data_IF_090724944851
#
_entry.id   IF_090724944851
#
_cell.length_a   1.000
_cell.length_b   1.000
_cell.length_c   1.000
_cell.angle_alpha   90.00
_cell.angle_beta   90.00
_cell.angle_gamma   90.00
#
_symmetry.space_group_name_H-M   'P 1'
#
loop_
_entity.id
_entity.type
_entity.pdbx_description
1 polymer ?
#
# COMPACT_ATOMS: atom_id res chain seq x y z
N UNK A 1 33.85 55.36 23.30
CA UNK A 1 33.93 55.75 21.88
C UNK A 1 34.75 54.23 21.57
N UNK A 2 34.06 53.37 21.05
CA UNK A 2 34.64 52.16 20.40
C UNK A 2 34.18 52.19 18.91
N UNK A 3 35.33 51.98 17.94
CA UNK A 3 35.10 51.94 17.11
C UNK A 3 34.73 51.17 16.38
N UNK A 4 33.69 50.38 15.17
CA UNK A 4 33.15 48.76 14.54
C UNK A 4 33.71 49.14 13.51
N UNK A 5 34.97 48.41 13.12
CA UNK A 5 35.56 48.52 11.86
C UNK A 5 34.71 47.09 10.48
N UNK A 6 34.40 47.49 9.68
CA UNK A 6 33.58 46.99 8.99
C UNK A 6 34.44 46.59 7.85
N UNK A 7 35.06 45.71 7.36
CA UNK A 7 35.65 45.15 6.58
C UNK A 7 35.09 43.86 6.03
N UNK A 8 34.66 43.90 5.00
CA UNK A 8 33.44 43.01 3.82
C UNK A 8 34.72 42.61 2.83
N UNK A 9 35.67 41.59 3.50
CA UNK A 9 36.58 40.53 2.13
C UNK A 9 36.29 39.50 3.11
N UNK A 10 35.92 38.46 2.83
CA UNK A 10 36.28 36.89 3.56
C UNK A 10 35.48 36.49 3.01
N UNK A 11 35.74 35.75 1.50
CA UNK A 11 35.30 34.27 0.97
C UNK A 11 35.56 33.30 1.60
N UNK A 12 35.15 32.76 2.39
CA UNK A 12 35.05 31.62 2.70
C UNK A 12 34.78 30.39 1.60
N UNK A 13 35.96 29.59 1.35
CA UNK A 13 35.98 28.56 0.42
C UNK A 13 34.95 27.81 1.24
N UNK A 14 34.26 26.65 0.70
CA UNK A 14 33.49 25.71 0.75
C UNK A 14 34.55 24.57 0.32
N UNK A 15 35.19 23.45 1.08
CA UNK A 15 36.17 22.70 1.04
C UNK A 15 35.32 21.18 0.73
N UNK A 16 34.57 21.22 0.02
CA UNK A 16 33.96 19.46 -0.34
C UNK A 16 35.34 18.44 -0.17
N UNK A 17 34.72 17.95 1.15
CA UNK A 17 35.62 16.78 1.19
C UNK A 17 35.02 15.22 -0.05
N UNK A 18 35.71 15.17 -0.84
CA UNK A 18 35.19 13.98 -1.95
C UNK A 18 35.13 12.71 -0.76
N UNK A 19 33.86 12.39 -1.13
CA UNK A 19 33.60 10.90 -0.63
C UNK A 19 33.86 9.86 -1.42
N UNK A 20 34.61 9.54 -1.91
CA UNK A 20 35.32 8.40 -2.22
C UNK A 20 34.38 6.91 -2.31
N UNK A 21 33.59 6.71 -3.55
CA UNK A 21 32.56 5.64 -3.26
C UNK A 21 33.06 4.41 -3.29
N UNK A 22 33.59 3.88 -2.14
CA UNK A 22 33.65 2.00 -2.23
C UNK A 22 32.31 1.78 -2.68
N UNK A 23 32.71 0.90 -4.10
CA UNK A 23 31.98 0.22 -4.83
C UNK A 23 32.10 -1.44 -3.76
N UNK A 24 31.31 -0.92 -2.75
CA UNK A 24 30.78 -2.18 -2.27
C UNK A 24 30.16 -3.35 -3.16
N UNK A 25 30.26 -4.24 -3.56
CA UNK A 25 29.08 -4.70 -4.04
C UNK A 25 27.96 -5.23 -2.91
N UNK A 26 26.78 -4.31 -2.89
CA UNK A 26 25.76 -4.61 -2.66
C UNK A 26 25.05 -5.92 -2.83
N UNK A 27 25.64 -6.82 -1.61
CA UNK A 27 24.86 -8.32 -1.29
C UNK A 27 23.74 -8.26 -1.58
N UNK A 28 22.62 -8.46 -2.53
CA UNK A 28 21.87 -8.87 -2.76
C UNK A 28 21.27 -9.97 -1.49
N UNK A 29 20.71 -9.24 -0.55
CA UNK A 29 19.90 -9.56 0.50
C UNK A 29 18.79 -10.48 -0.39
N UNK A 30 19.11 -11.88 -0.79
CA UNK A 30 17.90 -12.59 -1.00
C UNK A 30 17.07 -12.64 0.34
N UNK A 31 15.96 -11.48 0.38
CA UNK A 31 14.68 -11.57 1.14
C UNK A 31 14.50 -12.84 0.83
N UNK A 32 14.76 -13.76 1.47
CA UNK A 32 13.80 -14.92 1.90
C UNK A 32 12.56 -15.02 2.45
N UNK A 33 11.05 -14.49 1.18
CA UNK A 33 10.18 -14.49 1.50
C UNK A 33 9.89 -15.74 2.10
N UNK A 34 9.93 -15.90 3.38
CA UNK A 34 9.33 -17.40 3.50
C UNK A 34 7.68 -17.91 2.72
N UNK A 35 7.75 -18.44 1.80
CA UNK A 35 6.86 -18.94 0.97
C UNK A 35 5.81 -19.70 2.26
N UNK A 36 5.34 -19.35 2.98
CA UNK A 36 3.85 -19.79 3.64
C UNK A 36 3.32 -20.25 2.47
N UNK A 37 4.17 -21.91 1.87
CA UNK A 37 3.48 -22.69 1.21
C UNK A 37 2.87 -23.35 2.03
N UNK A 38 1.29 -22.83 2.18
CA UNK A 38 0.26 -23.55 2.46
C UNK A 38 0.07 -24.17 1.30
N UNK A 39 0.14 -25.59 1.12
CA UNK A 39 0.03 -26.08 -0.32
C UNK A 39 -1.51 -26.19 -0.10
N UNK A 40 -2.19 -25.19 -1.09
CA UNK A 40 -3.37 -25.62 -1.20
C UNK A 40 -3.92 -27.42 -1.91
N UNK A 41 -3.15 -28.81 -1.16
CA UNK A 41 -3.23 -29.55 -2.02
C UNK A 41 -3.74 -30.35 0.10
N UNK A 42 -3.72 -30.00 0.95
CA UNK A 42 -3.90 -30.65 2.03
C UNK A 42 -5.60 -30.77 2.43
N UNK A 43 -6.65 -30.15 1.58
CA UNK A 43 -7.45 -29.82 1.77
C UNK A 43 -8.89 -30.96 1.07
N UNK A 44 -7.99 -31.44 0.08
CA UNK A 44 -8.62 -32.43 -0.82
C UNK A 44 -8.56 -33.53 -0.57
N UNK A 45 -8.12 -34.29 -0.11
CA UNK A 45 -8.31 -35.27 0.82
C UNK A 45 -8.17 -35.73 1.99
N UNK A 46 -9.14 -36.43 2.88
CA UNK A 46 -9.62 -37.06 3.74
C UNK A 46 -8.72 -37.82 4.70
N UNK A 47 -7.89 -37.28 5.49
CA UNK A 47 -7.15 -38.05 6.18
C UNK A 47 -7.70 -39.48 7.51
N UNK A 48 -8.75 -39.23 7.56
CA UNK A 48 -9.31 -40.25 8.29
C UNK A 48 -10.17 -41.50 7.68
N UNK A 49 -10.29 -41.12 6.18
CA UNK A 49 -10.99 -42.05 5.50
C UNK A 49 -10.64 -41.99 3.71
N UNK A 50 -9.49 -41.30 3.44
CA UNK A 50 -8.96 -41.07 2.18
C UNK A 50 -9.68 -41.02 0.93
N UNK A 51 -10.61 -40.28 1.21
CA UNK A 51 -11.80 -40.15 -0.15
C UNK A 51 -11.92 -38.56 -0.19
N UNK A 52 -12.06 -38.12 -1.23
CA UNK A 52 -12.17 -37.03 -2.04
C UNK A 52 -13.51 -36.20 -1.59
N UNK A 53 -14.39 -36.77 -1.19
CA UNK A 53 -15.87 -36.29 -1.07
C UNK A 53 -15.89 -35.23 -0.01
N UNK A 54 -15.77 -34.23 -0.11
CA UNK A 54 -15.47 -32.56 0.47
C UNK A 54 -16.69 -31.86 0.21
N UNK A 55 -17.34 -31.03 0.97
CA UNK A 55 -18.61 -30.50 1.22
C UNK A 55 -18.49 -29.09 2.09
N UNK A 56 -18.62 -27.97 1.43
CA UNK A 56 -18.30 -26.55 2.37
C UNK A 56 -19.70 -26.76 2.78
N UNK A 57 -19.89 -25.87 4.20
CA UNK A 57 -21.02 -25.41 4.45
C UNK A 57 -20.80 -24.11 5.09
N UNK A 58 -21.91 -23.54 4.51
CA UNK A 58 -21.85 -22.05 4.17
C UNK A 58 -22.53 -21.83 4.85
N UNK A 59 -23.04 -22.01 6.40
CA UNK A 59 -23.83 -21.39 6.83
C UNK A 59 -22.73 -21.81 8.47
N UNK A 60 -21.74 -22.13 8.68
CA UNK A 60 -21.17 -22.39 9.46
C UNK A 60 -19.39 -22.12 9.29
N UNK A 61 -18.87 -21.97 8.30
CA UNK A 61 -17.74 -21.79 7.95
C UNK A 61 -17.19 -22.91 7.80
N UNK A 62 -17.67 -24.22 7.33
CA UNK A 62 -16.35 -25.37 7.86
C UNK A 62 -16.63 -26.20 6.65
N UNK A 63 -15.44 -26.93 6.29
CA UNK A 63 -15.33 -27.43 5.55
C UNK A 63 -15.09 -29.27 6.03
N UNK A 64 -16.11 -29.95 5.54
CA UNK A 64 -16.21 -31.00 6.12
C UNK A 64 -16.34 -32.45 5.19
N UNK A 65 -16.17 -33.69 5.15
CA UNK A 65 -15.79 -34.78 4.30
C UNK A 65 -16.95 -35.41 4.18
N UNK A 66 -17.86 -35.74 3.32
CA UNK A 66 -19.45 -36.17 3.46
C UNK A 66 -19.36 -37.84 3.31
N UNK A 67 -18.33 -38.34 3.49
CA UNK A 67 -18.20 -40.05 3.55
C UNK A 67 -18.00 -40.39 5.39
N UNK A 68 -17.36 -39.81 5.98
CA UNK A 68 -16.72 -40.13 7.38
C UNK A 68 -16.94 -38.45 8.71
N UNK A 69 -17.71 -37.73 7.83
CA UNK A 69 -17.67 -36.36 8.75
C UNK A 69 -17.24 -35.79 9.43
N UNK A 70 -15.73 -35.64 9.01
CA UNK A 70 -14.73 -35.15 9.83
C UNK A 70 -14.51 -33.53 9.15
N UNK A 71 -14.29 -32.59 9.88
CA UNK A 71 -13.91 -31.46 9.79
C UNK A 71 -12.71 -30.84 9.63
N UNK A 72 -12.56 -31.18 8.21
CA UNK A 72 -11.35 -30.71 7.59
C UNK A 72 -10.56 -29.78 7.98
N UNK A 73 -11.52 -28.37 7.95
CA UNK A 73 -10.86 -27.03 8.14
C UNK A 73 -12.27 -25.77 9.00
N UNK A 74 -11.72 -25.45 10.29
CA UNK A 74 -12.91 -25.01 10.74
C UNK A 74 -12.63 -23.69 10.81
N UNK A 75 -13.55 -22.87 11.34
CA UNK A 75 -13.30 -21.50 10.87
C UNK A 75 -12.89 -20.79 9.76
N UNK A 76 -12.96 -20.61 8.59
CA UNK A 76 -12.98 -19.71 7.87
C UNK A 76 -12.63 -18.37 7.84
N UNK A 77 -11.35 -17.78 8.34
CA UNK A 77 -11.70 -16.25 8.68
C UNK A 77 -12.53 -15.49 7.40
N UNK A 78 -13.58 -15.17 7.39
CA UNK A 78 -13.63 -14.01 6.47
C UNK A 78 -13.44 -13.11 6.41
N UNK A 79 -12.15 -13.14 5.58
CA UNK A 79 -11.54 -11.72 4.85
C UNK A 79 -12.58 -10.70 4.71
N UNK A 80 -13.73 -10.79 4.68
CA UNK A 80 -14.75 -9.70 5.10
C UNK A 80 -14.62 -7.94 5.36
N UNK A 81 -14.96 -7.23 5.18
CA UNK A 81 -14.65 -5.62 6.23
C UNK A 81 -15.51 -6.10 7.42
N UNK A 82 -14.78 -6.25 8.32
CA UNK A 82 -15.17 -6.22 9.81
C UNK A 82 -15.95 -5.84 10.48
N UNK A 83 -17.06 -5.26 10.00
CA UNK A 83 -18.35 -4.19 10.76
C UNK A 83 -18.97 -3.94 9.03
N UNK A 84 -20.59 -4.51 9.22
CA UNK A 84 -21.43 -4.44 8.40
C UNK A 84 -21.66 -3.40 7.49
N UNK A 85 -20.79 -2.99 6.39
CA UNK A 85 -20.71 -1.82 5.82
C UNK A 85 -21.11 -2.69 4.18
N UNK A 86 -22.50 -2.36 3.96
CA UNK A 86 -23.03 -2.96 2.92
C UNK A 86 -22.82 -2.28 1.55
N UNK A 87 -22.26 -1.00 1.62
CA UNK A 87 -22.42 0.01 0.42
C UNK A 87 -20.46 0.55 0.17
N UNK A 88 -20.72 -0.13 -1.03
CA UNK A 88 -19.40 1.28 -1.50
C UNK A 88 -19.03 2.70 -0.65
N UNK A 89 -20.03 3.42 -0.67
CA UNK A 89 -20.25 4.95 -0.12
C UNK A 89 -20.19 5.03 1.27
N UNK A 90 -20.40 3.72 2.01
CA UNK A 90 -20.44 3.16 3.67
C UNK A 90 -18.74 2.83 3.33
N UNK A 91 -18.02 2.22 2.77
CA UNK A 91 -16.75 1.68 2.89
C UNK A 91 -15.86 2.95 2.68
N UNK A 92 -16.04 4.17 1.84
CA UNK A 92 -15.71 5.47 1.92
C UNK A 92 -15.59 6.04 3.11
N UNK A 93 -16.56 6.22 3.75
CA UNK A 93 -17.19 7.12 4.77
C UNK A 93 -16.54 6.64 6.42
N UNK A 94 -17.08 5.28 6.48
CA UNK A 94 -17.06 4.58 7.81
C UNK A 94 -15.54 3.78 8.40
N UNK A 95 -15.28 3.17 6.83
CA UNK A 95 -13.97 2.73 7.04
C UNK A 95 -12.75 3.65 7.56
N UNK A 96 -12.07 2.76 9.06
CA UNK A 96 -11.08 3.11 9.66
C UNK A 96 -9.72 3.24 9.02
N UNK A 97 -9.68 2.47 7.99
CA UNK A 97 -8.75 1.47 7.22
C UNK A 97 -8.31 2.57 5.57
N UNK A 98 -9.57 3.27 5.48
CA UNK A 98 -9.41 3.92 3.98
C UNK A 98 -9.70 3.15 2.86
N UNK A 99 -9.68 2.90 1.73
CA UNK A 99 -9.75 2.82 0.61
C UNK A 99 -9.33 0.75 0.37
N UNK A 100 -10.54 0.19 0.11
CA UNK A 100 -9.58 -1.34 0.16
C UNK A 100 -8.66 -1.51 -0.71
N UNK A 101 -7.38 -2.06 -0.41
CA UNK A 101 -6.40 -2.88 -1.45
C UNK A 101 -6.96 -3.45 -2.86
N UNK A 102 -6.32 -3.17 -4.06
CA UNK A 102 -6.65 -4.00 -5.40
C UNK A 102 -5.21 -4.37 -6.11
N UNK A 103 -5.00 -5.38 -6.41
CA UNK A 103 -3.95 -5.87 -8.03
C UNK A 103 -3.98 -5.07 -8.98
N UNK A 104 -5.28 -4.45 -9.40
CA UNK A 104 -6.08 -3.27 -10.55
C UNK A 104 -4.70 -2.08 -10.20
N UNK A 105 -4.48 -1.81 -9.24
CA UNK A 105 -3.51 -0.66 -8.98
C UNK A 105 -1.60 -0.97 -9.02
N UNK A 106 -1.32 -0.23 -9.21
CA UNK A 106 0.66 -0.67 -9.08
C UNK A 106 1.14 -1.32 -7.63
N UNK A 107 0.30 -0.19 -6.95
CA UNK A 107 1.07 -0.15 -5.68
C UNK A 107 -0.14 -0.32 -4.77
N UNK A 108 -0.99 -1.42 -5.49
CA UNK A 108 -2.03 -1.96 -4.65
C UNK A 108 -3.23 -0.67 -3.60
N UNK A 109 -3.12 0.39 -4.41
CA UNK A 109 -4.16 1.24 -3.88
C UNK A 109 -3.26 2.28 -2.73
N UNK A 110 -2.26 1.32 -2.13
CA UNK A 110 -1.12 2.10 -0.89
C UNK A 110 -0.93 3.97 -1.30
N UNK A 111 -0.68 4.10 -2.06
CA UNK A 111 -0.58 5.67 -2.25
C UNK A 111 -1.40 6.37 -1.37
N UNK A 112 -1.08 7.65 -1.24
CA UNK A 112 -1.96 8.60 -0.63
C UNK A 112 -1.77 9.87 -1.37
N UNK A 113 -3.11 10.49 -1.68
CA UNK A 113 -3.15 11.96 -1.74
C UNK A 113 -3.46 12.72 -0.79
N UNK A 114 -2.94 14.58 -0.92
CA UNK A 114 -3.08 15.46 0.08
C UNK A 114 -4.21 16.35 -0.96
N UNK A 115 -5.42 16.29 -0.23
CA UNK A 115 -6.35 17.12 -1.25
C UNK A 115 -6.00 18.70 -1.40
N UNK A 116 -6.69 19.03 -2.33
CA UNK A 116 -6.51 20.93 -2.63
C UNK A 116 -7.38 21.55 -2.00
N UNK A 117 -8.69 20.89 -1.21
CA UNK A 117 -9.48 21.34 -1.04
C UNK A 117 -8.88 22.54 0.75
N UNK A 118 -7.82 22.81 0.84
CA UNK A 118 -7.76 23.56 1.85
C UNK A 118 -8.33 23.52 3.20
N UNK A 119 -8.76 21.95 3.54
CA UNK A 119 -9.08 21.99 4.93
C UNK A 119 -8.42 21.13 5.68
N UNK A 120 -8.76 21.08 6.53
CA UNK A 120 -8.08 19.89 7.84
C UNK A 120 -8.83 18.39 7.31
N UNK A 121 -8.78 17.59 8.47
CA UNK A 121 -9.43 16.40 8.87
C UNK A 121 -10.42 16.65 9.78
N UNK A 122 -10.73 17.91 10.46
CA UNK A 122 -11.62 17.89 10.94
C UNK A 122 -12.95 19.06 10.41
N UNK A 123 -12.11 19.65 9.03
CA UNK A 123 -12.92 20.05 8.24
C UNK A 123 -12.53 21.70 8.66
N UNK A 124 -11.97 22.47 9.18
CA UNK A 124 -11.25 23.16 9.54
C UNK A 124 -10.44 24.24 8.29
N UNK A 125 -10.97 25.18 7.95
CA UNK A 125 -10.28 26.16 7.26
C UNK A 125 -8.55 25.98 7.67
N UNK A 126 -7.76 25.99 6.61
CA UNK A 126 -6.55 26.15 6.86
C UNK A 126 -5.84 27.27 6.51
N UNK A 127 -5.46 28.20 7.53
CA UNK A 127 -4.39 29.77 7.74
C UNK A 127 -3.94 29.56 6.68
N UNK A 128 -3.41 31.05 6.50
CA UNK A 128 -2.92 31.44 5.49
C UNK A 128 -1.26 31.04 5.73
N UNK A 129 -1.04 31.47 6.90
CA UNK A 129 0.45 30.71 7.55
C UNK A 129 0.94 29.60 6.81
N UNK A 130 -0.29 28.37 7.49
CA UNK A 130 0.13 27.26 7.38
C UNK A 130 0.08 26.57 6.04
N UNK A 131 -0.81 27.52 4.56
CA UNK A 131 -0.56 27.55 2.90
C UNK A 131 0.41 26.91 2.76
N UNK A 132 1.66 28.04 2.77
CA UNK A 132 3.14 27.30 2.76
C UNK A 132 3.65 26.36 3.11
N UNK A 133 3.20 25.87 3.99
CA UNK A 133 3.70 24.30 4.59
C UNK A 133 3.34 23.30 3.81
N UNK A 134 1.79 23.51 3.27
CA UNK A 134 0.98 22.35 2.78
C UNK A 134 1.27 22.17 1.33
N UNK A 135 1.73 23.56 0.49
CA UNK A 135 2.17 23.78 -0.74
C UNK A 135 3.19 22.70 -0.66
N UNK A 136 4.14 23.15 -0.10
CA UNK A 136 5.55 22.27 0.12
C UNK A 136 5.25 20.52 0.41
N UNK A 137 3.99 20.72 1.20
CA UNK A 137 3.67 18.63 1.38
C UNK A 137 2.95 18.14 0.08
N UNK A 138 2.51 18.95 -0.50
CA UNK A 138 2.08 18.38 -2.00
C UNK A 138 2.92 18.11 -2.79
N UNK A 139 4.24 19.18 -2.89
CA UNK A 139 4.84 19.16 -3.69
C UNK A 139 6.02 17.41 -3.65
N UNK A 140 5.85 17.61 -2.54
CA UNK A 140 6.85 16.53 -1.92
C UNK A 140 5.92 15.12 -2.19
N UNK A 141 4.56 14.74 -1.91
CA UNK A 141 4.02 14.19 -2.10
C UNK A 141 3.69 13.95 -3.45
N UNK A 142 3.84 14.52 -4.61
CA UNK A 142 3.58 14.54 -6.24
C UNK A 142 4.93 14.13 -6.35
N UNK A 143 6.12 14.23 -6.27
CA UNK A 143 7.68 13.44 -6.01
C UNK A 143 7.44 12.35 -5.56
N UNK A 144 6.86 12.01 -4.25
CA UNK A 144 7.46 10.59 -3.85
C UNK A 144 6.39 9.93 -4.67
N UNK A 145 5.18 10.14 -4.88
CA UNK A 145 4.53 8.88 -5.91
C UNK A 145 5.36 8.84 -7.07
N UNK A 146 5.75 9.66 -7.99
CA UNK A 146 6.21 9.55 -9.18
C UNK A 146 7.68 9.77 -9.46
N UNK A 147 8.71 9.72 -8.25
CA UNK A 147 10.32 9.63 -8.83
C UNK A 147 10.73 9.05 -9.66
N UNK A 148 10.83 7.38 -9.93
CA UNK A 148 11.01 6.46 -10.52
C UNK A 148 10.44 6.24 -12.05
N UNK A 149 10.79 6.25 -12.91
CA UNK A 149 10.74 5.99 -14.29
C UNK A 149 9.71 4.75 -13.97
N UNK A 150 10.00 3.71 -13.45
CA UNK A 150 8.84 2.07 -13.48
C UNK A 150 7.46 2.67 -12.75
N UNK A 151 7.34 3.29 -12.19
CA UNK A 151 6.55 3.79 -11.29
C UNK A 151 5.17 4.98 -12.44
N UNK A 152 5.94 5.48 -13.11
CA UNK A 152 5.42 6.08 -14.40
C UNK A 152 4.57 5.30 -14.80
N UNK A 153 5.44 4.30 -15.55
CA UNK A 153 5.11 3.49 -16.84
C UNK A 153 4.30 2.81 -15.97
N UNK A 154 4.07 2.24 -14.80
CA UNK A 154 2.84 1.40 -14.79
C UNK A 154 1.73 2.06 -14.33
N UNK A 155 1.99 3.34 -13.43
CA UNK A 155 0.12 3.89 -13.30
C UNK A 155 -0.48 4.13 -15.13
N UNK A 156 0.76 4.44 -16.06
CA UNK A 156 0.28 4.30 -16.98
C UNK A 156 -0.06 3.31 -17.84
N UNK A 157 0.21 2.19 -17.48
CA UNK A 157 -0.15 1.13 -17.86
C UNK A 157 -1.31 0.18 -17.79
N UNK A 158 -1.69 0.59 -16.15
CA UNK A 158 -2.97 0.34 -15.31
C UNK A 158 -3.92 1.05 -16.49
N UNK A 159 -3.66 2.03 -16.10
CA UNK A 159 -4.81 3.34 -16.59
C UNK A 159 -4.99 2.85 -17.75
N UNK A 160 -4.40 2.13 -19.12
CA UNK A 160 -4.98 2.04 -19.96
C UNK A 160 -5.72 0.61 -19.58
N UNK A 161 -5.36 -0.62 -19.13
CA UNK A 161 -5.72 -1.73 -19.01
C UNK A 161 -7.27 -1.09 -19.02
N UNK A 162 -7.17 -0.65 -17.67
CA UNK A 162 -8.93 0.48 -16.85
C UNK A 162 -9.38 0.74 -17.86
N UNK A 163 -9.22 1.30 -18.85
CA UNK A 163 -10.19 1.80 -20.29
C UNK A 163 -10.52 0.78 -21.28
N UNK A 164 -9.14 -0.33 -21.15
CA UNK A 164 -9.54 -1.48 -21.85
C UNK A 164 -10.61 -2.12 -21.42
N UNK A 165 -10.49 -2.37 -20.29
CA UNK A 165 -11.71 -3.16 -19.77
C UNK A 165 -12.97 -2.84 -19.92
N UNK A 166 -12.92 -1.49 -19.70
CA UNK A 166 -14.45 -0.79 -19.93
C UNK A 166 -15.23 -0.97 -21.08
N UNK A 167 -14.28 -0.84 -22.19
CA UNK A 167 -14.61 -0.67 -23.40
C UNK A 167 -14.03 -1.66 -24.65
N UNK A 168 -14.41 -2.70 -23.64
CA UNK A 168 -14.16 -4.27 -24.42
C UNK A 168 -15.90 -5.41 -23.50
N UNK A 169 -16.67 -4.93 -24.30
CA UNK A 169 -18.00 -5.32 -23.66
C UNK A 169 -18.80 -5.88 -25.26
#
# INVERSE_FOLDING_TARGET
MAKISTDPHQKGSISYLAYSATNEPMHRLQKKEGLVQASANDLDICGLCNSNAILFDSETNETVCSKCGVVLQENAESLGGEWGIYSGDDIQSKSRTGMPTSLAFHDMGLSTFISYSNVDANGGVISPEQMAKIQRMRHWNKISSNNRSYHRNLKNAFAILSTVKINCR
#
